data_IF_822910867638
#
_entry.id   IF_822910867638
#
_cell.length_a   1.000
_cell.length_b   1.000
_cell.length_c   1.000
_cell.angle_alpha   90.00
_cell.angle_beta   90.00
_cell.angle_gamma   90.00
#
_symmetry.space_group_name_H-M   'P 1'
#
loop_
_entity.id
_entity.type
_entity.pdbx_description
1 polymer ?
#
# COMPACT_ATOMS: atom_id res chain seq x y z
N UNK A 1 1.06 -15.89 -35.46
CA UNK A 1 0.39 -17.20 -35.62
C UNK A 1 -0.81 -17.06 -36.85
N UNK A 2 -1.43 -17.75 -37.19
CA UNK A 2 -2.77 -17.13 -37.93
C UNK A 2 -3.96 -17.16 -36.63
N UNK A 3 -4.71 -16.50 -36.26
CA UNK A 3 -5.89 -16.52 -35.88
C UNK A 3 -7.10 -17.27 -36.05
N UNK A 4 -7.55 -17.80 -37.06
CA UNK A 4 -7.86 -19.20 -37.03
C UNK A 4 -7.36 -20.32 -36.14
N UNK A 5 -5.95 -20.40 -35.99
CA UNK A 5 -5.24 -21.44 -35.60
C UNK A 5 -5.59 -20.98 -33.89
N UNK A 6 -5.20 -19.74 -33.54
CA UNK A 6 -5.62 -19.49 -31.90
C UNK A 6 -7.26 -19.86 -31.41
N UNK A 7 -8.13 -19.62 -32.41
CA UNK A 7 -9.21 -20.27 -32.15
C UNK A 7 -9.33 -21.71 -31.87
N UNK A 8 -8.92 -22.51 -32.25
CA UNK A 8 -8.52 -23.83 -32.41
C UNK A 8 -7.89 -24.38 -30.80
N UNK A 9 -6.86 -23.55 -30.93
CA UNK A 9 -5.85 -23.93 -29.51
C UNK A 9 -6.52 -22.79 -28.49
N UNK A 10 -7.49 -23.10 -27.50
CA UNK A 10 -7.84 -22.69 -26.08
C UNK A 10 -6.46 -22.64 -25.51
N UNK A 11 -5.44 -24.11 -25.38
CA UNK A 11 -4.22 -23.79 -24.67
C UNK A 11 -3.27 -23.53 -25.45
N UNK A 12 -3.06 -22.14 -25.82
CA UNK A 12 -1.96 -21.78 -26.53
C UNK A 12 -0.91 -21.89 -25.48
N UNK A 13 -1.06 -21.13 -24.31
CA UNK A 13 -0.56 -21.43 -22.70
C UNK A 13 -1.01 -22.10 -22.16
N UNK A 14 -0.27 -23.66 -21.76
CA UNK A 14 -0.73 -25.00 -21.36
C UNK A 14 -0.19 -24.98 -19.35
N UNK A 15 0.21 -23.68 -19.08
CA UNK A 15 0.40 -23.24 -18.12
C UNK A 15 -0.55 -22.98 -17.25
N UNK A 16 -1.54 -23.76 -17.11
CA UNK A 16 -3.11 -23.79 -16.76
C UNK A 16 -3.62 -23.36 -15.14
N UNK A 17 -2.77 -22.32 -14.36
CA UNK A 17 -3.30 -21.51 -13.06
C UNK A 17 -2.41 -20.60 -13.22
N UNK A 18 -3.76 -19.42 -13.23
CA UNK A 18 -3.40 -18.43 -12.65
C UNK A 18 -2.00 -18.57 -12.08
N UNK A 19 -1.20 -18.44 -11.93
CA UNK A 19 0.50 -18.94 -11.29
C UNK A 19 0.35 -17.68 -10.32
N UNK A 20 -0.56 -16.98 -9.66
CA UNK A 20 -0.77 -16.36 -8.51
C UNK A 20 0.06 -16.38 -7.16
N UNK A 21 1.34 -17.61 -7.49
CA UNK A 21 1.77 -17.42 -6.44
C UNK A 21 3.22 -17.41 -6.84
N UNK A 22 3.63 -16.49 -7.85
CA UNK A 22 5.16 -15.94 -8.09
C UNK A 22 5.59 -14.88 -7.23
N UNK A 23 6.83 -15.45 -6.39
CA UNK A 23 7.49 -14.73 -5.14
C UNK A 23 7.24 -13.04 -5.33
N UNK A 24 7.24 -12.17 -4.70
CA UNK A 24 7.42 -10.68 -4.65
C UNK A 24 7.96 -10.01 -5.02
N UNK A 25 9.39 -10.34 -5.79
CA UNK A 25 10.47 -9.38 -5.87
C UNK A 25 11.42 -9.63 -7.16
N UNK A 26 10.51 -9.89 -8.46
CA UNK A 26 11.22 -9.05 -9.29
C UNK A 26 10.86 -8.64 -10.72
N UNK A 27 10.96 -7.92 -11.29
CA UNK A 27 10.15 -7.05 -12.80
C UNK A 27 9.38 -8.34 -13.23
N UNK A 28 9.39 -9.76 -13.06
CA UNK A 28 8.37 -10.25 -13.59
C UNK A 28 6.56 -9.92 -13.00
N UNK A 29 6.53 -9.01 -11.89
CA UNK A 29 5.36 -8.81 -10.88
C UNK A 29 4.46 -8.05 -11.98
N UNK A 30 5.15 -7.16 -12.87
CA UNK A 30 4.37 -6.50 -13.64
C UNK A 30 3.76 -7.09 -14.79
N UNK A 31 4.38 -7.74 -15.16
CA UNK A 31 3.92 -9.10 -16.19
C UNK A 31 2.94 -9.73 -16.10
N UNK A 32 2.87 -10.54 -14.41
CA UNK A 32 2.43 -11.40 -14.02
C UNK A 32 0.95 -10.55 -13.39
N UNK A 33 0.93 -9.31 -13.40
CA UNK A 33 -0.96 -8.32 -12.65
C UNK A 33 -1.14 -8.32 -13.99
N UNK A 34 -0.81 -7.81 -15.29
CA UNK A 34 -1.30 -7.72 -16.27
C UNK A 34 -1.50 -9.04 -17.30
N UNK A 35 -0.95 -10.15 -16.50
CA UNK A 35 -1.01 -11.51 -17.24
C UNK A 35 -2.81 -11.86 -16.57
N UNK A 36 -2.61 -11.70 -15.67
CA UNK A 36 -3.46 -11.72 -14.48
C UNK A 36 -5.10 -11.05 -14.91
N UNK A 37 -4.98 -9.75 -15.02
CA UNK A 37 -6.08 -8.78 -16.21
C UNK A 37 -6.22 -9.94 -17.40
N UNK A 38 -5.55 -9.73 -18.25
CA UNK A 38 -5.87 -10.43 -19.82
C UNK A 38 -6.24 -11.85 -19.43
N UNK A 39 -5.87 -13.11 -18.30
CA UNK A 39 -6.45 -14.14 -18.11
C UNK A 39 -7.66 -13.99 -17.86
N UNK A 40 -7.72 -13.39 -16.70
CA UNK A 40 -9.27 -12.95 -15.97
C UNK A 40 -10.38 -12.16 -17.43
N UNK A 41 -10.24 -11.65 -18.16
CA UNK A 41 -11.34 -11.05 -19.73
C UNK A 41 -11.15 -12.53 -20.41
N UNK A 42 -9.81 -13.17 -20.67
CA UNK A 42 -9.95 -14.12 -21.47
C UNK A 42 -10.99 -15.34 -21.27
N UNK A 43 -10.50 -15.90 -20.00
CA UNK A 43 -11.58 -16.94 -19.51
C UNK A 43 -12.82 -16.52 -19.57
N UNK A 44 -13.10 -15.40 -18.80
CA UNK A 44 -14.95 -14.51 -18.56
C UNK A 44 -15.78 -14.75 -19.85
N UNK A 45 -16.74 -14.62 -19.47
CA UNK A 45 -17.92 -14.59 -20.59
C UNK A 45 -17.78 -12.79 -21.65
N UNK A 46 -17.45 -13.16 -22.74
CA UNK A 46 -17.74 -11.95 -23.27
C UNK A 46 -18.21 -10.74 -23.10
N UNK A 47 -18.60 -10.69 -22.34
CA UNK A 47 -20.00 -9.50 -21.85
C UNK A 47 -18.55 -8.42 -20.84
N UNK A 48 -18.06 -9.40 -20.46
CA UNK A 48 -16.91 -8.76 -18.91
C UNK A 48 -15.73 -7.70 -19.78
N UNK A 49 -15.61 -8.57 -20.96
CA UNK A 49 -14.68 -7.43 -22.13
C UNK A 49 -15.37 -6.56 -22.48
N UNK A 50 -16.60 -6.64 -22.77
CA UNK A 50 -17.09 -5.52 -23.53
C UNK A 50 -17.45 -4.73 -22.53
N UNK A 51 -17.58 -5.16 -21.16
CA UNK A 51 -17.94 -3.62 -20.37
C UNK A 51 -16.23 -3.31 -20.07
N UNK A 52 -15.31 -3.61 -19.64
CA UNK A 52 -14.33 -3.26 -19.66
C UNK A 52 -13.61 -2.26 -20.79
N UNK A 53 -13.72 -2.87 -21.95
CA UNK A 53 -13.37 -1.97 -22.52
C UNK A 53 -14.46 -0.45 -22.45
N UNK A 54 -15.63 -0.44 -22.03
CA UNK A 54 -16.69 0.51 -22.89
C UNK A 54 -16.58 1.22 -21.02
N UNK A 55 -16.11 0.87 -20.19
CA UNK A 55 -16.24 1.85 -19.04
C UNK A 55 -14.79 2.11 -18.17
N UNK A 56 -14.11 1.34 -18.68
CA UNK A 56 -12.13 1.45 -18.73
C UNK A 56 -11.65 2.00 -19.53
N UNK A 57 -11.53 1.22 -21.11
CA UNK A 57 -10.83 1.72 -22.00
C UNK A 57 -11.52 3.26 -23.05
N UNK A 58 -13.25 3.45 -22.30
CA UNK A 58 -13.90 4.17 -23.13
C UNK A 58 -13.94 4.07 -24.65
N UNK A 59 -14.15 2.71 -25.04
CA UNK A 59 -14.85 2.42 -26.03
C UNK A 59 -16.41 1.99 -26.40
N UNK A 60 -17.01 2.85 -26.71
CA UNK A 60 -18.66 2.42 -26.33
C UNK A 60 -19.24 2.03 -27.49
N UNK A 61 -19.97 1.15 -26.79
CA UNK A 61 -20.80 0.73 -28.40
C UNK A 61 -19.99 -0.55 -29.37
N UNK A 62 -19.02 -1.15 -28.16
CA UNK A 62 -18.42 -2.23 -28.85
C UNK A 62 -19.23 -3.45 -28.63
N UNK A 63 -19.88 -4.47 -29.04
CA UNK A 63 -20.41 -5.81 -29.02
C UNK A 63 -19.49 -6.13 -30.40
N UNK A 64 -18.52 -7.00 -30.02
CA UNK A 64 -17.94 -8.55 -30.82
C UNK A 64 -18.05 -9.76 -29.99
N UNK A 65 -18.89 -10.39 -31.06
CA UNK A 65 -18.89 -12.13 -30.54
C UNK A 65 -17.40 -12.34 -30.16
N UNK A 66 -16.02 -12.35 -30.52
CA UNK A 66 -15.05 -12.64 -30.53
C UNK A 66 -14.33 -11.71 -30.05
N UNK A 67 -13.05 -11.65 -29.10
CA UNK A 67 -11.91 -11.25 -29.03
C UNK A 67 -10.65 -12.31 -28.12
N UNK A 68 -9.98 -11.45 -28.96
CA UNK A 68 -8.51 -12.21 -29.36
C UNK A 68 -7.79 -11.66 -27.81
N UNK A 69 -6.31 -11.96 -27.51
CA UNK A 69 -5.74 -11.71 -26.69
C UNK A 69 -4.65 -12.16 -26.46
N UNK A 70 -3.58 -10.97 -26.07
CA UNK A 70 -2.04 -11.85 -25.89
C UNK A 70 -1.14 -11.11 -24.73
N UNK A 71 -0.01 -11.28 -25.07
CA UNK A 71 0.81 -10.69 -24.14
C UNK A 71 2.16 -10.65 -24.49
N UNK A 72 2.83 -9.63 -24.70
CA UNK A 72 3.97 -9.66 -25.35
C UNK A 72 3.97 -8.89 -26.90
N UNK A 73 4.58 -9.26 -27.95
CA UNK A 73 4.60 -8.91 -29.45
C UNK A 73 3.18 -9.51 -29.99
N UNK A 74 2.39 -8.78 -30.39
CA UNK A 74 1.01 -9.79 -31.60
C UNK A 74 1.62 -9.51 -32.97
N UNK A 75 2.18 -11.53 -32.92
CA UNK A 75 2.66 -12.09 -33.81
C UNK A 75 1.71 -12.10 -35.28
N UNK A 76 0.50 -11.73 -35.39
CA UNK A 76 -0.38 -12.12 -36.12
C UNK A 76 0.01 -12.22 -37.81
N UNK A 77 -0.32 -13.20 -38.28
CA UNK A 77 -0.25 -12.95 -39.78
C UNK A 77 -0.99 -12.49 -40.80
N UNK A 78 -2.50 -12.52 -40.04
CA UNK A 78 -3.63 -12.16 -40.25
C UNK A 78 -4.61 -11.12 -39.91
N UNK A 79 -3.23 -10.77 -38.51
CA UNK A 79 -3.68 -9.44 -38.52
C UNK A 79 -2.66 -8.12 -38.17
N UNK A 80 -3.23 -7.03 -38.58
CA UNK A 80 -2.62 -5.82 -38.44
C UNK A 80 -3.39 -4.93 -37.43
N UNK A 81 -2.60 -4.32 -36.16
CA UNK A 81 -3.01 -3.43 -35.28
C UNK A 81 -3.28 -2.33 -35.76
N UNK A 82 -2.68 -1.66 -37.18
CA UNK A 82 -2.55 -0.75 -37.85
C UNK A 82 -4.27 -0.47 -38.22
N UNK A 83 -4.27 -1.40 -39.07
CA UNK A 83 -5.95 -1.34 -39.83
C UNK A 83 -7.09 -1.31 -38.60
N UNK A 84 -7.12 -1.50 -37.31
CA UNK A 84 -7.73 -1.31 -36.56
C UNK A 84 -8.64 0.23 -36.80
N UNK A 85 -9.94 0.57 -37.09
CA UNK A 85 -11.02 1.33 -36.56
C UNK A 85 -10.54 2.03 -35.53
N UNK A 86 -10.68 1.49 -34.75
CA UNK A 86 -10.38 2.09 -33.19
C UNK A 86 -9.08 1.16 -32.20
N UNK A 87 -7.86 2.04 -32.13
CA UNK A 87 -6.68 1.77 -31.58
C UNK A 87 -6.18 2.88 -30.02
N UNK A 88 -6.17 2.13 -28.89
CA UNK A 88 -5.67 2.42 -27.84
C UNK A 88 -4.86 1.85 -27.24
N UNK A 89 -3.72 2.72 -26.67
CA UNK A 89 -2.95 2.69 -25.76
C UNK A 89 -3.41 2.62 -23.84
N UNK A 90 -4.04 1.72 -23.38
CA UNK A 90 -4.03 2.13 -22.04
C UNK A 90 -3.15 1.48 -21.71
N UNK A 91 -2.85 2.98 -20.62
CA UNK A 91 -1.91 3.15 -19.79
C UNK A 91 -2.32 2.70 -17.86
N UNK A 92 -1.40 1.92 -17.13
CA UNK A 92 -2.38 1.59 -16.35
C UNK A 92 -0.99 1.31 -15.43
N UNK A 93 -1.10 2.39 -14.31
CA UNK A 93 -0.66 2.66 -12.76
C UNK A 93 -0.91 2.73 -11.72
N UNK A 94 0.04 2.69 -10.43
CA UNK A 94 -0.50 2.99 -8.97
C UNK A 94 -0.56 4.10 -8.82
N UNK A 95 -0.77 5.36 -10.20
CA UNK A 95 -1.02 6.53 -9.81
C UNK A 95 -2.21 7.03 -10.70
N UNK A 96 -2.39 6.62 -11.68
CA UNK A 96 -2.95 6.73 -13.07
C UNK A 96 -1.74 7.65 -13.95
N UNK A 97 -1.05 8.57 -14.00
CA UNK A 97 0.14 8.99 -13.73
C UNK A 97 1.30 8.49 -14.91
N UNK A 98 1.36 9.42 -16.24
CA UNK A 98 2.80 9.42 -16.69
C UNK A 98 3.86 10.74 -15.86
N UNK A 99 4.77 10.30 -15.94
CA UNK A 99 6.08 10.78 -15.07
C UNK A 99 6.22 12.33 -15.96
N UNK A 100 6.12 13.06 -14.94
CA UNK A 100 5.88 14.76 -15.59
C UNK A 100 7.23 15.16 -16.25
N UNK A 101 8.04 15.16 -15.44
CA UNK A 101 9.25 15.89 -15.88
C UNK A 101 10.60 14.88 -16.51
N UNK A 102 10.05 13.77 -16.72
CA UNK A 102 10.95 12.71 -17.63
C UNK A 102 11.01 13.41 -19.26
N UNK A 103 12.20 13.78 -20.19
CA UNK A 103 12.54 14.16 -21.59
C UNK A 103 11.93 13.12 -22.60
N UNK A 104 11.96 12.99 -23.54
CA UNK A 104 11.66 12.20 -24.89
C UNK A 104 13.16 11.51 -24.56
N UNK A 105 12.71 10.29 -25.03
CA UNK A 105 14.50 9.22 -24.75
C UNK A 105 14.82 9.96 -26.21
N UNK A 106 14.50 9.92 -27.54
CA UNK A 106 15.54 10.77 -28.44
C UNK A 106 15.98 12.43 -28.30
N UNK A 107 15.82 12.55 -27.15
CA UNK A 107 16.12 14.20 -27.15
C UNK A 107 17.33 14.09 -25.61
N UNK A 108 17.71 12.86 -25.85
CA UNK A 108 18.80 12.80 -24.59
C UNK A 108 20.06 11.51 -24.58
N UNK A 109 20.79 11.45 -23.97
CA UNK A 109 22.27 10.46 -24.63
C UNK A 109 21.70 9.58 -23.69
N UNK A 110 20.60 8.34 -24.02
CA UNK A 110 20.60 7.11 -23.61
C UNK A 110 21.81 6.31 -22.99
N UNK A 111 23.10 6.33 -23.40
CA UNK A 111 24.39 5.42 -23.29
C UNK A 111 25.01 5.89 -22.15
N UNK A 112 24.80 7.06 -21.63
CA UNK A 112 25.23 7.61 -20.27
C UNK A 112 24.79 8.11 -19.74
N UNK A 113 23.24 8.12 -19.77
CA UNK A 113 22.11 7.95 -18.32
C UNK A 113 22.56 6.76 -18.16
N UNK A 114 22.14 5.83 -18.91
CA UNK A 114 22.45 4.05 -18.55
C UNK A 114 23.58 3.85 -17.91
N UNK A 115 24.80 4.85 -18.17
CA UNK A 115 25.90 4.34 -17.54
C UNK A 115 26.13 4.81 -16.37
N UNK A 116 25.16 6.55 -15.81
CA UNK A 116 24.88 6.73 -14.77
C UNK A 116 24.38 6.14 -13.59
N UNK A 117 22.99 5.21 -14.35
CA UNK A 117 22.00 4.85 -13.24
C UNK A 117 22.48 3.62 -12.94
N UNK A 118 23.88 2.93 -13.72
CA UNK A 118 24.50 1.23 -13.69
C UNK A 118 25.82 1.81 -12.61
N UNK A 119 25.73 2.85 -12.00
CA UNK A 119 27.19 3.21 -11.22
C UNK A 119 27.02 2.56 -9.90
N UNK A 120 27.73 2.18 -8.85
CA UNK A 120 27.47 1.11 -7.80
C UNK A 120 27.79 2.49 -6.55
N UNK A 121 26.71 3.76 -6.58
CA UNK A 121 26.81 4.70 -5.83
C UNK A 121 25.46 5.11 -5.36
N UNK A 122 25.19 5.60 -4.37
CA UNK A 122 24.30 5.26 -3.78
C UNK A 122 23.15 6.19 -4.07
N UNK A 123 21.19 5.93 -3.98
CA UNK A 123 20.53 6.28 -4.76
C UNK A 123 20.32 7.86 -5.18
N UNK A 124 20.53 8.69 -3.80
CA UNK A 124 20.50 10.46 -3.74
C UNK A 124 21.74 10.51 -5.04
N UNK A 125 23.21 10.28 -4.95
CA UNK A 125 24.00 10.44 -6.12
C UNK A 125 23.86 10.07 -7.32
N UNK A 126 22.81 8.90 -7.83
CA UNK A 126 22.36 8.68 -8.93
C UNK A 126 21.47 9.58 -9.28
N UNK A 127 20.43 10.06 -8.60
CA UNK A 127 19.02 11.23 -8.78
C UNK A 127 20.15 12.55 -9.21
N UNK A 128 21.27 12.96 -8.06
CA UNK A 128 22.09 13.89 -9.05
C UNK A 128 22.73 14.38 -10.07
N UNK A 129 23.24 12.82 -10.29
CA UNK A 129 24.37 12.88 -11.84
C UNK A 129 23.33 12.90 -12.96
N UNK A 130 21.48 12.25 -12.78
CA UNK A 130 20.76 12.37 -13.77
C UNK A 130 20.57 13.71 -13.68
N UNK A 131 20.19 13.83 -12.62
CA UNK A 131 19.26 15.44 -12.95
C UNK A 131 20.53 16.73 -13.62
N UNK A 132 21.40 16.85 -13.59
CA UNK A 132 22.62 17.05 -14.04
C UNK A 132 22.74 17.27 -15.84
N UNK A 133 22.57 15.68 -15.71
CA UNK A 133 22.68 15.20 -17.27
C UNK A 133 21.81 15.24 -18.10
N UNK A 134 20.65 15.52 -17.11
CA UNK A 134 19.40 15.89 -17.92
C UNK A 134 18.66 17.16 -18.12
N UNK A 135 19.48 17.76 -17.53
CA UNK A 135 19.17 19.23 -16.79
C UNK A 135 17.81 19.59 -16.05
N UNK A 136 17.48 18.44 -15.75
CA UNK A 136 15.60 18.35 -14.87
C UNK A 136 16.22 18.30 -13.57
N UNK A 137 16.09 19.43 -12.69
CA UNK A 137 16.19 19.60 -11.31
C UNK A 137 15.17 19.20 -10.47
N UNK A 138 13.97 18.98 -11.01
CA UNK A 138 12.66 18.39 -10.18
C UNK A 138 12.75 17.13 -10.43
N UNK A 139 13.46 16.41 -11.00
CA UNK A 139 13.13 15.11 -11.68
C UNK A 139 13.21 14.00 -9.82
N UNK A 140 11.98 13.67 -9.28
CA UNK A 140 12.29 12.80 -8.43
C UNK A 140 13.01 11.19 -8.38
N UNK A 141 12.65 10.72 -7.17
CA UNK A 141 12.99 9.26 -7.19
C UNK A 141 11.95 8.33 -7.93
N UNK A 142 10.85 8.65 -7.83
CA UNK A 142 10.21 7.93 -8.51
C UNK A 142 10.11 7.78 -10.52
N UNK A 143 10.25 9.39 -10.70
CA UNK A 143 10.41 9.18 -12.15
C UNK A 143 12.29 8.88 -12.45
N UNK A 144 13.39 8.66 -11.72
CA UNK A 144 14.44 8.05 -12.13
C UNK A 144 14.30 7.01 -11.96
N UNK A 145 12.93 6.01 -11.06
CA UNK A 145 12.98 4.65 -11.53
C UNK A 145 12.40 4.26 -12.07
N UNK A 146 11.46 4.73 -13.50
CA UNK A 146 10.72 5.00 -14.43
C UNK A 146 11.50 4.62 -15.26
N UNK A 147 12.59 6.02 -14.98
CA UNK A 147 13.48 5.77 -16.18
C UNK A 147 14.69 4.98 -16.48
N UNK A 148 14.66 4.60 -15.17
CA UNK A 148 15.71 3.20 -15.51
C UNK A 148 15.24 2.32 -15.92
N UNK A 149 14.06 1.96 -15.53
CA UNK A 149 12.97 1.20 -16.39
C UNK A 149 12.79 0.80 -17.29
N UNK A 150 12.56 1.92 -18.17
CA UNK A 150 12.08 2.07 -19.29
C UNK A 150 13.29 1.99 -20.58
N UNK A 151 14.67 2.28 -20.16
CA UNK A 151 16.00 2.10 -20.60
C UNK A 151 16.10 0.87 -20.88
N UNK A 152 15.97 0.10 -19.77
CA UNK A 152 16.39 -1.42 -19.32
C UNK A 152 15.27 -2.24 -20.67
N UNK A 153 13.94 -1.80 -20.22
CA UNK A 153 12.91 -2.41 -21.81
C UNK A 153 13.14 -2.39 -22.91
N UNK A 154 13.98 -0.94 -23.11
CA UNK A 154 14.08 -0.56 -24.61
C UNK A 154 15.52 -1.38 -25.06
N UNK A 155 16.21 -1.98 -23.99
CA UNK A 155 17.33 -2.83 -24.19
C UNK A 155 16.85 -3.93 -24.97
N UNK A 156 15.58 -4.60 -24.35
CA UNK A 156 14.99 -5.49 -24.59
C UNK A 156 13.64 -5.34 -25.77
N UNK A 157 13.76 -4.45 -26.16
CA UNK A 157 12.79 -4.05 -27.62
C UNK A 157 11.49 -3.55 -27.33
N UNK A 158 11.32 -3.44 -25.73
CA UNK A 158 9.90 -2.49 -25.59
C UNK A 158 8.58 -3.19 -25.77
N UNK A 159 8.39 -4.45 -25.70
CA UNK A 159 6.89 -5.17 -25.82
C UNK A 159 6.24 -4.53 -25.06
N UNK A 160 4.46 -4.54 -25.61
CA UNK A 160 3.51 -4.18 -24.64
C UNK A 160 3.48 -5.26 -24.08
N UNK A 161 2.83 -4.85 -22.32
CA UNK A 161 2.88 -5.88 -21.28
C UNK A 161 1.12 -6.99 -22.11
N UNK A 162 0.37 -6.54 -22.92
CA UNK A 162 -0.78 -6.61 -23.15
C UNK A 162 -1.99 -6.74 -24.19
N UNK A 163 -2.69 -7.60 -24.72
CA UNK A 163 -3.63 -6.77 -25.89
C UNK A 163 -4.81 -7.71 -25.61
N UNK A 164 -6.04 -6.73 -26.29
CA UNK A 164 -7.03 -7.31 -26.25
C UNK A 164 -7.21 -6.60 -28.17
N UNK A 165 -7.99 -7.41 -28.60
CA UNK A 165 -8.21 -6.99 -30.33
C UNK A 165 -9.31 -7.61 -30.41
N UNK A 166 -10.09 -7.12 -31.59
CA UNK A 166 -11.21 -7.84 -32.29
C UNK A 166 -10.81 -7.43 -34.04
N UNK A 167 -10.64 -8.51 -34.63
CA UNK A 167 -10.55 -7.67 -36.03
C UNK A 167 -11.99 -7.57 -36.41
N UNK A 168 -12.84 -8.30 -36.51
CA UNK A 168 -14.67 -8.04 -36.47
C UNK A 168 -14.66 -7.04 -36.31
N UNK A 169 -14.68 -6.14 -34.96
CA UNK A 169 -15.08 -5.08 -34.43
C UNK A 169 -14.11 -4.09 -34.53
N UNK A 170 -13.13 -3.73 -35.51
CA UNK A 170 -11.95 -3.46 -35.77
C UNK A 170 -11.19 -2.71 -34.65
N UNK A 171 -10.95 -3.33 -33.70
CA UNK A 171 -10.82 -2.57 -32.54
C UNK A 171 -9.47 -3.15 -32.03
N UNK A 172 -8.53 -2.38 -31.30
CA UNK A 172 -6.96 -3.02 -30.88
C UNK A 172 -6.99 -2.51 -29.61
N UNK A 173 -6.96 -2.49 -28.46
CA UNK A 173 -5.80 -2.24 -26.93
C UNK A 173 -4.94 -2.87 -27.07
N UNK A 174 -3.57 -1.84 -26.74
CA UNK A 174 -2.46 -2.20 -25.99
C UNK A 174 -2.41 -1.64 -24.98
N UNK A 175 -1.81 -2.67 -23.89
CA UNK A 175 -1.72 -2.81 -22.48
C UNK A 175 -0.31 -2.61 -22.51
N UNK A 176 -0.36 -1.19 -21.37
CA UNK A 176 1.13 -1.24 -21.00
C UNK A 176 1.11 -0.92 -19.10
N UNK A 177 1.41 -1.39 -17.86
CA UNK A 177 1.03 -1.41 -17.35
C UNK A 177 2.17 -1.65 -16.02
N UNK A 178 2.67 -0.67 -15.03
CA UNK A 178 3.40 -0.55 -14.08
C UNK A 178 2.67 -0.26 -12.71
N UNK A 179 3.16 -1.31 -12.02
CA UNK A 179 2.67 -1.68 -10.29
C UNK A 179 2.19 -0.62 -9.66
N UNK A 180 3.59 0.58 -9.37
CA UNK A 180 4.24 1.40 -8.57
C UNK A 180 4.29 2.72 -8.74
N UNK A 181 5.24 2.67 -10.17
CA UNK A 181 5.78 3.88 -10.81
C UNK A 181 4.96 4.38 -11.53
N UNK A 182 5.40 5.44 -12.27
CA UNK A 182 4.59 6.21 -13.78
C UNK A 182 5.03 5.54 -14.34
N UNK A 183 3.84 5.96 -15.34
CA UNK A 183 4.34 5.58 -16.98
C UNK A 183 5.06 6.49 -17.91
N UNK A 184 5.96 5.96 -18.57
CA UNK A 184 6.57 6.47 -19.35
C UNK A 184 6.08 6.74 -20.60
N UNK A 185 6.19 8.16 -20.75
CA UNK A 185 5.23 8.69 -22.11
C UNK A 185 5.83 8.45 -23.23
N UNK A 186 7.18 8.45 -23.95
CA UNK A 186 7.82 8.09 -24.45
C UNK A 186 7.87 6.22 -25.07
N UNK A 187 7.93 5.65 -24.18
CA UNK A 187 7.60 4.41 -23.97
C UNK A 187 5.62 4.40 -24.77
N UNK A 188 4.83 4.80 -24.22
CA UNK A 188 3.72 4.78 -24.67
C UNK A 188 3.45 5.33 -26.38
N UNK A 189 4.18 6.80 -26.47
CA UNK A 189 4.57 6.99 -27.64
C UNK A 189 4.97 6.05 -28.92
N UNK A 190 5.70 5.46 -28.39
CA UNK A 190 6.35 4.45 -29.22
C UNK A 190 5.63 3.41 -29.74
N UNK A 191 4.69 3.12 -28.33
CA UNK A 191 3.97 1.95 -29.08
C UNK A 191 3.06 2.55 -29.78
N UNK A 192 2.18 3.59 -30.12
CA UNK A 192 1.14 3.96 -30.77
C UNK A 192 2.08 3.93 -32.32
N UNK A 193 3.19 4.99 -32.33
CA UNK A 193 4.01 4.69 -33.49
C UNK A 193 4.47 3.70 -34.09
N UNK A 194 4.68 2.72 -33.42
CA UNK A 194 5.01 1.30 -34.26
C UNK A 194 3.42 0.28 -34.38
N UNK A 195 2.82 0.51 -33.60
CA UNK A 195 2.43 -0.38 -34.19
C UNK A 195 0.23 0.25 -34.56
N UNK A 196 0.25 1.39 -34.78
CA UNK A 196 -0.55 1.88 -35.23
C UNK A 196 -0.22 3.03 -36.30
N UNK A 197 0.83 2.93 -36.27
CA UNK A 197 1.30 3.83 -37.50
C UNK A 197 0.91 6.08 -37.51
N UNK A 198 0.90 5.63 -36.14
CA UNK A 198 0.32 7.50 -35.65
C UNK A 198 0.85 7.87 -34.23
N UNK A 199 0.17 8.91 -33.81
CA UNK A 199 0.11 9.17 -32.50
C UNK A 199 -1.33 9.25 -31.98
N UNK A 200 -1.11 8.34 -30.63
CA UNK A 200 -2.81 8.12 -29.71
C UNK A 200 -2.45 8.83 -28.51
N UNK A 201 -3.57 9.52 -28.40
CA UNK A 201 -3.50 9.82 -26.56
C UNK A 201 -3.86 8.68 -26.04
N UNK A 202 -2.95 7.99 -24.86
CA UNK A 202 -3.12 7.01 -24.30
C UNK A 202 -4.41 7.26 -23.32
N UNK A 203 -4.92 6.30 -23.01
CA UNK A 203 -6.48 6.18 -21.79
C UNK A 203 -5.29 5.84 -20.36
N UNK A 204 -5.47 6.36 -19.37
CA UNK A 204 -4.46 6.29 -18.25
C UNK A 204 -5.77 6.10 -17.29
N UNK A 205 -5.23 4.54 -16.66
CA UNK A 205 -6.07 4.34 -15.30
C UNK A 205 -5.04 3.54 -14.28
N UNK A 206 -5.70 3.77 -12.82
CA UNK A 206 -4.72 2.97 -11.61
C UNK A 206 -5.30 1.45 -11.30
N UNK A 207 -4.61 0.97 -11.21
CA UNK A 207 -4.87 -0.41 -10.20
C UNK A 207 -5.83 -0.42 -9.35
N UNK A 208 -6.17 0.79 -8.41
CA UNK A 208 -7.60 0.92 -8.14
C UNK A 208 -8.83 1.22 -8.88
N UNK A 209 -8.36 1.74 -9.73
CA UNK A 209 -10.20 1.31 -11.40
C UNK A 209 -9.85 0.12 -11.70
N UNK A 210 -8.62 -0.11 -12.30
CA UNK A 210 -8.93 -1.88 -12.57
C UNK A 210 -9.79 -2.75 -11.44
N UNK A 211 -9.26 -2.98 -10.06
CA UNK A 211 -9.59 -3.42 -9.18
C UNK A 211 -10.81 -3.18 -9.16
N UNK A 212 -11.93 -2.13 -8.89
CA UNK A 212 -13.28 -1.24 -8.77
C UNK A 212 -14.13 -2.28 -9.35
N UNK A 213 -13.42 -1.88 -11.42
CA UNK A 213 -13.81 -2.53 -12.34
C UNK A 213 -14.55 -4.15 -11.81
N UNK A 214 -13.86 -4.80 -11.54
CA UNK A 214 -14.00 -6.24 -11.46
C UNK A 214 -14.13 -6.68 -10.12
N UNK A 215 -14.55 -5.60 -9.42
CA UNK A 215 -15.35 -5.72 -7.93
C UNK A 215 -16.85 -6.18 -8.51
N UNK A 216 -16.98 -5.55 -9.16
CA UNK A 216 -18.44 -5.50 -9.76
C UNK A 216 -19.24 -6.51 -10.34
N UNK A 217 -18.38 -7.58 -10.65
CA UNK A 217 -18.40 -9.03 -11.39
C UNK A 217 -17.99 -9.78 -10.37
N UNK A 218 -17.28 -9.76 -9.35
CA UNK A 218 -17.25 -11.11 -7.99
C UNK A 218 -18.54 -11.78 -7.81
N UNK A 219 -19.84 -11.19 -8.34
CA UNK A 219 -20.78 -11.98 -7.73
C UNK A 219 -22.10 -12.35 -9.04
N UNK A 220 -20.77 -12.12 -9.95
CA UNK A 220 -21.37 -12.71 -11.27
C UNK A 220 -22.27 -13.87 -11.48
N UNK A 221 -23.17 -14.30 -12.27
CA UNK A 221 -24.37 -15.15 -12.30
C UNK A 221 -23.58 -16.42 -13.07
N UNK A 222 -22.72 -16.03 -14.15
CA UNK A 222 -21.50 -17.30 -14.13
C UNK A 222 -20.87 -17.14 -13.65
N UNK A 223 -20.49 -18.80 -13.01
CA UNK A 223 -19.82 -18.72 -11.15
C UNK A 223 -18.50 -18.98 -11.87
N UNK A 224 -17.93 -18.73 -13.41
CA UNK A 224 -16.68 -19.04 -13.65
C UNK A 224 -16.24 -17.39 -13.76
N UNK A 225 -16.61 -16.78 -14.40
CA UNK A 225 -16.65 -15.35 -14.23
C UNK A 225 -16.37 -14.62 -12.72
N UNK A 226 -17.46 -14.91 -12.46
CA UNK A 226 -17.60 -14.65 -10.70
C UNK A 226 -16.35 -15.08 -9.68
N UNK A 227 -15.60 -16.26 -9.92
CA UNK A 227 -14.77 -16.78 -10.00
C UNK A 227 -13.13 -16.20 -10.08
N UNK A 228 -12.99 -16.39 -11.46
CA UNK A 228 -12.03 -15.45 -11.48
C UNK A 228 -11.72 -14.31 -11.39
N UNK A 229 -13.11 -13.33 -11.62
CA UNK A 229 -12.84 -11.48 -11.12
C UNK A 229 -12.44 -11.43 -9.61
N UNK A 230 -13.11 -12.48 -8.90
CA UNK A 230 -12.85 -12.80 -7.49
C UNK A 230 -11.41 -13.01 -7.33
N UNK A 231 -10.71 -13.97 -7.78
CA UNK A 231 -9.04 -14.31 -7.73
C UNK A 231 -8.07 -13.11 -8.38
N UNK A 232 -8.41 -12.66 -8.78
CA UNK A 232 -7.95 -11.24 -9.75
C UNK A 232 -7.90 -10.23 -8.72
N UNK A 233 -9.27 -9.88 -8.36
CA UNK A 233 -9.57 -8.77 -7.10
C UNK A 233 -8.69 -8.96 -5.50
N UNK A 234 -8.56 -10.39 -5.39
CA UNK A 234 -8.20 -10.89 -3.88
C UNK A 234 -6.46 -10.81 -4.37
N UNK A 235 -5.99 -11.16 -5.45
CA UNK A 235 -4.32 -10.59 -5.83
C UNK A 235 -4.20 -9.20 -5.80
N UNK A 236 -4.57 -8.46 -6.49
CA UNK A 236 -4.62 -7.60 -6.48
C UNK A 236 -4.61 -6.61 -5.27
N UNK A 237 -5.61 -6.43 -4.16
CA UNK A 237 -5.34 -6.13 -2.70
C UNK A 237 -4.42 -6.95 -2.13
N UNK A 238 -3.91 -8.20 -2.39
CA UNK A 238 -2.55 -8.96 -2.09
C UNK A 238 -1.27 -7.95 -2.00
N UNK A 239 -1.66 -7.51 -3.12
CA UNK A 239 -0.23 -6.85 -3.75
C UNK A 239 -0.61 -5.08 -3.43
N UNK A 240 -1.77 -5.18 -2.54
CA UNK A 240 -1.67 -3.32 -1.93
C UNK A 240 -1.89 -2.74 -3.13
N UNK A 241 -2.17 -3.07 -4.48
CA UNK A 241 -2.81 -2.28 -6.05
C UNK A 241 -3.92 -1.63 -5.61
N UNK A 242 -4.75 -2.05 -4.84
CA UNK A 242 -6.30 -1.33 -4.69
C UNK A 242 -6.15 -1.06 -3.32
N UNK A 243 -7.12 -0.02 -3.19
CA UNK A 243 -7.59 0.36 -1.95
C UNK A 243 -7.74 -0.39 -0.99
N UNK A 244 -7.69 -0.35 0.19
CA UNK A 244 -8.19 -1.01 1.89
C UNK A 244 -9.90 -1.42 1.38
N UNK A 245 -10.42 -2.74 0.85
CA UNK A 245 -11.60 -3.42 1.09
C UNK A 245 -11.74 -4.37 2.29
N UNK A 246 -11.40 -4.50 3.43
CA UNK A 246 -11.60 -5.10 4.88
C UNK A 246 -10.40 -6.31 4.67
N UNK A 247 -10.25 -6.83 5.81
CA UNK A 247 -9.14 -8.04 5.71
C UNK A 247 -10.33 -9.15 5.58
N UNK A 248 -9.07 -10.31 5.51
CA UNK A 248 -9.70 -11.72 5.08
C UNK A 248 -9.23 -12.68 6.10
N UNK A 249 -9.68 -14.07 6.44
CA UNK A 249 -9.03 -14.61 7.11
C UNK A 249 -7.65 -14.90 7.27
N UNK A 250 -7.38 -15.29 6.15
CA UNK A 250 -5.47 -15.50 6.05
C UNK A 250 -5.00 -14.44 6.16
N UNK A 251 -5.41 -12.81 6.46
CA UNK A 251 -4.67 -11.78 6.47
C UNK A 251 -3.89 -11.81 8.39
N UNK A 252 -4.53 -12.39 8.77
CA UNK A 252 -4.23 -12.86 10.30
C UNK A 252 -3.39 -13.95 10.46
N UNK A 253 -2.73 -14.98 9.60
CA UNK A 253 -2.43 -15.94 9.22
C UNK A 253 -0.88 -15.02 9.76
N UNK A 254 0.22 -15.55 11.09
CA UNK A 254 1.66 -15.03 11.22
C UNK A 254 2.52 -15.66 10.07
N UNK A 255 2.57 -16.94 9.43
CA UNK A 255 3.04 -17.54 8.46
C UNK A 255 2.74 -16.51 6.84
N UNK A 256 1.81 -15.47 6.66
CA UNK A 256 1.53 -15.15 5.69
C UNK A 256 1.39 -13.39 6.07
N UNK A 257 2.33 -12.69 7.32
CA UNK A 257 2.28 -11.62 7.71
C UNK A 257 3.12 -10.67 6.69
N UNK A 258 4.15 -10.98 5.81
CA UNK A 258 4.73 -10.64 5.17
C UNK A 258 3.97 -9.74 4.15
N UNK A 259 2.98 -11.03 3.45
CA UNK A 259 2.25 -10.96 1.90
C UNK A 259 0.92 -9.82 2.88
N UNK A 260 0.10 -9.83 4.11
CA UNK A 260 -0.64 -9.13 4.31
C UNK A 260 0.46 -7.85 4.59
N UNK A 261 1.16 -7.62 4.73
CA UNK A 261 2.07 -6.13 5.11
C UNK A 261 1.48 -5.30 4.34
N UNK A 262 1.36 -5.42 2.79
CA UNK A 262 1.09 -4.45 1.87
C UNK A 262 -0.34 -3.69 2.33
N UNK A 263 -0.99 -4.86 2.09
CA UNK A 263 -2.73 -4.33 2.37
C UNK A 263 -3.35 -4.05 3.59
N UNK A 264 -1.64 -4.30 5.08
CA UNK A 264 -2.23 -3.52 6.29
C UNK A 264 -1.97 -2.16 6.11
N UNK A 265 -0.80 -1.97 5.37
CA UNK A 265 -0.69 -0.58 5.13
C UNK A 265 -1.61 0.37 4.41
N UNK A 266 -2.49 -0.22 3.37
CA UNK A 266 -3.80 -0.03 2.77
C UNK A 266 -4.95 0.43 3.96
N UNK A 267 -4.65 -0.53 4.73
CA UNK A 267 -5.44 -0.13 5.97
C UNK A 267 -4.85 0.89 6.87
N UNK A 268 -4.20 1.30 7.18
CA UNK A 268 -3.74 2.59 8.05
C UNK A 268 -3.67 3.52 7.11
N UNK A 269 -3.37 4.02 5.70
CA UNK A 269 -4.04 4.86 5.29
C UNK A 269 -5.22 5.01 5.06
N UNK A 270 -6.02 4.37 4.78
CA UNK A 270 -7.45 4.60 5.20
C UNK A 270 -8.09 5.10 6.43
N UNK A 271 -7.50 3.92 7.29
CA UNK A 271 -7.63 4.74 9.09
C UNK A 271 -7.30 6.20 9.02
N UNK A 272 -5.60 6.48 8.62
CA UNK A 272 -5.49 7.54 8.67
C UNK A 272 -6.41 8.59 8.16
N UNK A 273 -6.37 8.58 7.13
CA UNK A 273 -7.71 9.46 6.36
C UNK A 273 -9.12 9.67 6.80
N UNK A 274 -9.71 8.83 7.29
CA UNK A 274 -10.80 8.62 8.03
C UNK A 274 -10.87 9.18 9.54
N UNK A 275 -9.79 9.10 9.44
CA UNK A 275 -9.80 9.90 11.15
C UNK A 275 -8.91 11.10 10.86
N UNK A 276 -8.46 11.65 10.00
CA UNK A 276 -8.46 13.02 9.77
C UNK A 276 -9.98 13.74 9.11
N UNK A 277 -10.86 13.13 8.66
CA UNK A 277 -11.72 13.09 8.00
C UNK A 277 -12.77 13.83 9.31
N UNK A 278 -12.90 12.93 10.44
CA UNK A 278 -13.01 13.25 11.60
C UNK A 278 -12.84 14.03 12.54
N UNK A 279 -11.75 14.84 12.15
CA UNK A 279 -10.95 16.25 12.67
C UNK A 279 -10.31 15.77 13.85
N UNK A 280 -9.61 14.49 13.51
CA UNK A 280 -8.51 13.90 14.79
C UNK A 280 -7.14 14.68 14.04
N UNK A 281 -6.70 15.17 15.06
CA UNK A 281 -4.83 16.08 14.80
C UNK A 281 -3.99 15.12 14.66
N UNK A 282 -4.03 14.08 14.17
CA UNK A 282 -2.84 13.45 13.37
C UNK A 282 -2.01 14.01 12.45
N UNK A 283 -0.85 13.58 12.96
CA UNK A 283 0.62 13.72 12.61
C UNK A 283 0.69 12.71 10.92
N UNK A 284 1.71 12.80 10.02
CA UNK A 284 1.99 11.64 9.12
C UNK A 284 2.12 10.21 9.24
N UNK A 285 1.74 9.78 8.89
CA UNK A 285 1.54 8.12 8.95
C UNK A 285 2.98 7.72 8.82
N UNK A 286 3.33 7.14 9.17
CA UNK A 286 4.73 5.80 9.03
C UNK A 286 4.80 4.77 8.99
N UNK A 287 5.06 3.91 8.03
CA UNK A 287 5.50 1.97 8.38
C UNK A 287 5.95 1.42 9.19
N UNK A 288 5.93 0.87 10.29
CA UNK A 288 6.61 0.25 10.74
C UNK A 288 6.90 -1.51 10.80
N UNK A 289 8.03 -1.99 11.26
CA UNK A 289 7.82 -3.69 11.07
C UNK A 289 6.53 -4.60 11.35
N UNK A 290 6.15 -4.11 12.26
CA UNK A 290 4.90 -4.78 12.42
C UNK A 290 3.75 -4.32 12.53
N UNK A 291 3.48 -3.01 11.56
CA UNK A 291 2.47 -1.97 11.41
C UNK A 291 2.14 -0.31 10.64
N UNK A 292 1.33 0.28 11.75
CA UNK A 292 1.88 1.82 11.24
C UNK A 292 2.26 2.64 12.22
N UNK A 293 2.41 3.68 12.55
CA UNK A 293 2.69 4.50 13.81
C UNK A 293 1.65 5.80 13.01
N UNK A 294 1.05 6.64 13.68
CA UNK A 294 0.79 7.92 13.60
C UNK A 294 1.16 8.98 14.82
N UNK A 295 1.85 9.82 14.83
CA UNK A 295 2.15 10.74 15.51
C UNK A 295 1.04 11.47 15.79
N UNK A 296 0.83 12.45 16.68
CA UNK A 296 -0.17 13.41 17.14
C UNK A 296 0.38 14.80 16.26
N UNK A 297 -0.39 15.49 15.80
CA UNK A 297 -0.11 16.67 15.14
C UNK A 297 -0.26 18.07 15.85
N UNK A 298 -1.25 17.66 17.03
CA UNK A 298 -1.19 18.72 18.37
C UNK A 298 0.39 18.59 19.12
N UNK A 299 1.03 19.79 19.16
CA UNK A 299 2.33 19.80 19.93
C UNK A 299 2.69 19.38 21.56
N UNK A 300 1.21 19.44 22.14
CA UNK A 300 1.28 19.07 23.38
C UNK A 300 1.05 17.63 23.76
N UNK A 301 0.80 16.77 22.44
CA UNK A 301 0.41 15.41 23.41
C UNK A 301 1.61 14.13 23.23
N UNK A 302 2.49 13.73 23.97
CA UNK A 302 4.03 13.13 23.58
C UNK A 302 3.26 11.84 23.15
N UNK A 303 4.03 10.70 22.71
CA UNK A 303 3.91 9.51 22.11
C UNK A 303 3.26 9.65 21.18
N UNK A 304 2.14 8.15 20.43
CA UNK A 304 1.82 8.13 18.85
C UNK A 304 0.90 6.91 19.18
N UNK A 305 0.14 6.99 18.33
CA UNK A 305 -1.13 5.81 18.08
C UNK A 305 -0.22 5.10 17.14
N UNK A 306 -0.01 4.04 17.78
CA UNK A 306 0.26 2.22 17.18
C UNK A 306 -1.09 1.31 16.44
N UNK A 307 -0.74 1.11 15.08
CA UNK A 307 -2.09 0.23 14.35
C UNK A 307 -0.63 -0.98 14.32
N UNK A 308 -0.68 -2.14 15.01
CA UNK A 308 -0.54 -3.57 14.79
C UNK A 308 -1.69 -4.49 14.08
N UNK A 309 -1.10 -5.38 13.17
CA UNK A 309 -1.42 -6.51 12.41
C UNK A 309 -0.92 -7.61 13.87
N UNK A 310 -2.00 -8.39 14.36
CA UNK A 310 -1.55 -9.81 15.24
C UNK A 310 -2.88 -10.99 14.45
N UNK A 311 -2.06 -12.07 15.13
CA UNK A 311 -3.08 -12.73 14.80
C UNK A 311 -4.33 -13.30 15.14
N UNK A 312 -4.60 -12.42 16.64
CA UNK A 312 -5.90 -12.57 17.16
C UNK A 312 -6.49 -11.18 16.32
N UNK A 313 -6.16 -10.67 16.09
CA UNK A 313 -6.83 -8.71 15.27
C UNK A 313 -6.03 -7.98 14.90
N UNK A 314 -6.61 -6.67 14.96
CA UNK A 314 -5.86 -5.42 14.72
C UNK A 314 -5.55 -5.15 16.09
N UNK A 315 -4.75 -4.50 16.61
CA UNK A 315 -4.75 -3.72 17.83
C UNK A 315 -4.33 -2.16 16.93
N UNK A 316 -4.78 -1.71 18.12
CA UNK A 316 -4.80 0.32 18.14
C UNK A 316 -4.90 0.40 19.64
N UNK A 317 -3.37 1.43 19.64
CA UNK A 317 -3.14 1.61 21.30
C UNK A 317 -2.37 2.79 20.77
N UNK A 318 -2.74 4.13 21.98
CA UNK A 318 -1.81 4.55 22.12
C UNK A 318 -0.70 4.54 23.35
N UNK A 319 0.57 5.06 22.73
CA UNK A 319 2.17 5.03 23.06
C UNK A 319 2.85 5.19 23.71
N UNK A 320 3.89 5.39 24.49
CA UNK A 320 4.81 6.10 25.03
C UNK A 320 6.36 5.59 25.59
N UNK A 321 6.83 5.81 25.52
CA UNK A 321 8.13 4.99 25.95
C UNK A 321 8.98 4.05 24.74
N UNK A 322 8.69 3.69 23.40
CA UNK A 322 8.73 3.13 22.63
C UNK A 322 8.53 4.04 21.06
N UNK A 323 7.49 4.83 21.40
CA UNK A 323 7.36 6.13 20.00
C UNK A 323 8.60 6.13 19.33
N UNK A 324 8.25 5.71 18.19
CA UNK A 324 9.54 5.68 17.29
C UNK A 324 9.77 7.30 16.36
N UNK A 325 8.10 8.16 16.29
CA UNK A 325 8.50 8.98 16.29
C UNK A 325 7.20 10.05 17.23
N UNK A 326 7.09 11.41 16.36
CA UNK A 326 6.20 12.13 17.52
C UNK A 326 7.08 13.28 18.60
N UNK A 327 6.00 14.25 19.03
CA UNK A 327 7.08 14.88 20.03
C UNK A 327 7.37 13.98 21.31
N UNK A 328 8.74 13.90 21.64
CA UNK A 328 8.96 13.08 23.06
C UNK A 328 9.22 11.83 22.99
N UNK A 329 9.91 11.58 21.29
CA UNK A 329 10.31 9.89 21.46
C UNK A 329 10.62 9.21 22.49
N UNK A 330 10.23 7.93 22.62
CA UNK A 330 11.63 6.70 23.37
C UNK A 330 10.96 7.50 25.15
N UNK A 331 12.08 7.64 25.81
CA UNK A 331 12.00 8.20 27.36
C UNK A 331 11.18 9.45 27.63
N UNK A 332 11.62 10.43 26.96
CA UNK A 332 11.61 11.65 27.21
C UNK A 332 9.41 11.64 27.10
N UNK A 333 9.17 11.12 26.49
CA UNK A 333 7.84 11.18 26.70
C UNK A 333 6.90 10.24 27.84
N UNK A 334 7.72 9.51 28.24
CA UNK A 334 7.17 9.11 29.86
C UNK A 334 7.66 10.02 30.62
N UNK A 335 8.80 10.47 30.66
CA UNK A 335 9.38 11.84 31.26
C UNK A 335 8.26 12.64 31.44
N UNK A 336 7.87 13.04 30.47
CA UNK A 336 6.46 13.90 30.54
C UNK A 336 4.95 13.57 31.10
N UNK A 337 4.79 12.46 30.72
CA UNK A 337 3.54 11.65 31.42
C UNK A 337 3.67 11.57 32.96
N UNK A 338 4.26 10.98 33.36
CA UNK A 338 4.55 11.09 34.47
C UNK A 338 5.13 12.66 35.48
N UNK A 339 5.91 13.53 34.61
CA UNK A 339 5.94 14.93 35.24
C UNK A 339 3.84 15.22 35.57
N UNK A 340 3.07 15.25 34.53
CA UNK A 340 1.96 16.11 34.52
C UNK A 340 1.58 14.98 35.10
N UNK A 341 1.51 13.94 35.11
CA UNK A 341 0.97 13.18 36.28
C UNK A 341 0.71 13.70 37.59
N UNK A 342 1.98 13.64 37.84
CA UNK A 342 2.40 13.91 38.88
C UNK A 342 1.59 15.63 39.57
N UNK A 343 1.85 16.36 38.62
CA UNK A 343 1.61 17.82 38.80
C UNK A 343 -0.36 17.99 39.11
N UNK A 344 -1.15 17.10 38.61
CA UNK A 344 -2.47 16.97 38.48
C UNK A 344 -2.99 16.93 39.85
N UNK A 345 -4.25 17.83 40.83
CA UNK A 345 -4.79 17.05 41.81
C UNK A 345 -6.20 16.56 41.18
N UNK A 346 -6.12 15.08 41.67
CA UNK A 346 -7.38 14.66 41.55
C UNK A 346 -7.31 13.29 40.38
N UNK A 347 -8.73 13.07 39.99
CA UNK A 347 -8.53 11.90 38.97
C UNK A 347 -7.91 12.41 37.56
N UNK A 348 -7.19 11.79 36.60
CA UNK A 348 -6.67 11.62 35.66
C UNK A 348 -7.52 11.64 34.44
N UNK A 349 -8.81 10.85 34.35
CA UNK A 349 -9.76 10.32 33.57
C UNK A 349 -11.22 10.43 34.65
N UNK A 350 -12.03 11.01 34.06
CA UNK A 350 -13.56 10.95 35.08
C UNK A 350 -14.58 10.11 34.33
N UNK A 351 -14.28 9.32 33.16
CA UNK A 351 -15.24 8.12 33.00
C UNK A 351 -13.67 7.35 31.63
N UNK A 352 -13.79 6.12 31.74
CA UNK A 352 -12.96 5.57 30.74
C UNK A 352 -13.63 5.11 29.68
N UNK A 353 -13.09 5.04 28.55
CA UNK A 353 -14.09 4.80 27.19
C UNK A 353 -13.93 3.14 27.38
N UNK A 354 -15.30 2.10 27.55
CA UNK A 354 -15.52 0.53 27.61
C UNK A 354 -14.96 -0.26 26.59
N UNK A 355 -13.88 -1.16 27.41
CA UNK A 355 -13.16 -2.21 26.43
C UNK A 355 -11.99 -1.21 25.95
N UNK A 356 -11.49 -0.16 26.65
CA UNK A 356 -10.03 -0.01 26.44
C UNK A 356 -9.53 -0.70 27.54
N UNK A 357 -7.83 -1.10 27.44
CA UNK A 357 -7.04 -2.10 28.31
C UNK A 357 -5.77 -1.23 28.32
N UNK A 358 -4.91 -0.91 29.82
CA UNK A 358 -4.20 -0.04 29.79
C UNK A 358 -3.10 -1.11 30.11
N UNK A 359 -1.73 -1.00 29.82
CA UNK A 359 -0.53 -1.87 30.00
C UNK A 359 0.93 -1.31 30.56
N UNK A 360 1.81 -1.85 30.77
CA UNK A 360 2.96 -1.45 30.82
C UNK A 360 3.39 -2.58 30.86
N UNK A 361 4.98 -2.18 29.86
CA UNK A 361 6.25 -2.81 29.51
C UNK A 361 6.88 -2.13 30.11
N UNK A 362 8.24 -3.15 30.67
CA UNK A 362 9.55 -2.75 30.61
C UNK A 362 10.09 -2.98 29.61
N UNK A 363 11.16 -1.75 29.20
CA UNK A 363 11.83 -2.05 27.52
C UNK A 363 13.27 -2.03 28.04
N UNK A 364 14.31 -2.65 26.98
CA UNK A 364 15.47 -2.63 26.85
C UNK A 364 16.29 -2.01 25.89
N UNK A 365 17.56 -1.58 26.01
CA UNK A 365 18.04 -1.08 24.46
C UNK A 365 19.52 -1.03 24.83
N UNK A 366 20.16 -0.76 24.03
CA UNK A 366 21.86 -1.04 24.12
C UNK A 366 22.59 0.59 24.49
N UNK A 367 21.28 1.54 24.01
CA UNK A 367 21.64 2.80 24.84
C UNK A 367 20.41 3.41 24.95
N UNK A 368 20.31 4.44 25.78
CA UNK A 368 18.82 5.17 26.19
C UNK A 368 18.36 5.75 25.19
N UNK A 369 18.27 6.28 24.08
CA UNK A 369 18.32 6.30 22.87
C UNK A 369 17.81 5.44 21.41
N UNK A 370 18.46 4.22 22.03
CA UNK A 370 18.17 3.00 20.92
C UNK A 370 17.12 2.28 20.48
N UNK A 371 16.79 1.68 19.81
CA UNK A 371 16.04 0.70 19.36
C UNK A 371 15.50 -0.07 20.91
N UNK A 372 14.19 -0.25 21.30
CA UNK A 372 14.20 -0.70 22.54
C UNK A 372 13.55 -2.58 22.21
N UNK A 373 13.29 -3.24 23.16
CA UNK A 373 13.06 -4.49 22.92
C UNK A 373 12.05 -4.55 24.48
N UNK A 374 10.86 -5.70 24.28
CA UNK A 374 10.24 -5.55 25.56
C UNK A 374 10.64 -6.65 26.04
N UNK A 375 11.02 -6.13 27.34
CA UNK A 375 11.62 -7.40 28.24
C UNK A 375 10.38 -8.15 29.15
N UNK A 376 9.54 -7.22 29.35
CA UNK A 376 8.49 -8.10 30.38
C UNK A 376 7.39 -6.84 30.53
N UNK A 377 6.46 -7.53 30.21
CA UNK A 377 4.98 -7.26 30.85
C UNK A 377 4.68 -7.01 32.27
N UNK A 378 5.07 -5.94 33.16
CA UNK A 378 4.63 -5.87 34.28
C UNK A 378 3.08 -5.74 34.96
N UNK A 379 2.63 -4.75 34.17
CA UNK A 379 0.95 -4.65 34.50
C UNK A 379 0.18 -4.37 33.12
N UNK A 380 -1.35 -5.18 33.19
CA UNK A 380 -2.23 -5.29 32.88
C UNK A 380 -3.36 -5.65 32.98
N UNK A 381 -4.65 -4.23 32.85
CA UNK A 381 -6.05 -4.28 33.39
C UNK A 381 -6.83 -3.47 32.63
N UNK A 382 -8.25 -3.95 32.18
CA UNK A 382 -9.19 -3.08 32.11
C UNK A 382 -8.70 -1.44 32.55
N UNK A 383 -9.52 -0.66 31.45
CA UNK A 383 -9.00 0.70 31.72
C UNK A 383 -9.74 1.29 32.15
N UNK A 384 -9.69 2.21 33.65
CA UNK A 384 -10.92 2.46 34.66
C UNK A 384 -9.56 3.56 35.28
N UNK A 385 -10.46 5.05 35.78
CA UNK A 385 -9.70 5.77 36.51
C UNK A 385 -8.63 5.26 37.91
N UNK A 386 -9.14 3.95 38.51
CA UNK A 386 -8.37 3.71 39.14
C UNK A 386 -7.32 2.54 38.65
N UNK A 387 -7.11 1.93 37.92
CA UNK A 387 -6.07 1.01 37.04
C UNK A 387 -5.23 1.67 36.32
N UNK A 388 -5.63 2.90 35.70
CA UNK A 388 -4.78 3.99 35.31
C UNK A 388 -3.64 4.47 36.13
N UNK A 389 -4.06 4.86 37.47
CA UNK A 389 -3.60 4.85 38.16
C UNK A 389 -2.32 4.15 38.70
N UNK A 390 -2.60 3.00 38.88
CA UNK A 390 -2.08 1.88 39.35
C UNK A 390 -0.97 1.72 38.08
N UNK A 391 -1.20 1.85 37.01
CA UNK A 391 -0.89 2.00 35.37
C UNK A 391 0.33 3.02 35.74
N UNK A 392 0.10 4.14 36.33
CA UNK A 392 1.37 5.30 36.46
C UNK A 392 2.72 5.15 37.35
N UNK A 393 2.06 4.52 38.60
CA UNK A 393 2.78 3.78 39.45
C UNK A 393 3.68 2.68 39.26
N UNK A 394 3.23 1.85 38.63
CA UNK A 394 4.19 0.87 38.10
C UNK A 394 5.09 1.54 36.76
N UNK A 395 4.78 2.04 35.79
CA UNK A 395 5.17 2.74 35.22
C UNK A 395 6.18 4.02 35.52
N UNK A 396 5.81 4.49 36.70
CA UNK A 396 7.53 5.19 37.41
C UNK A 396 8.33 3.96 38.05
N UNK A 397 7.84 2.72 38.32
CA UNK A 397 8.73 1.83 38.84
C UNK A 397 9.49 0.84 37.67
N UNK A 398 9.43 0.92 36.52
CA UNK A 398 9.76 0.52 35.63
C UNK A 398 10.61 1.75 34.88
N UNK A 399 10.52 2.97 35.37
CA UNK A 399 10.95 3.89 34.14
C UNK A 399 12.28 4.45 35.33
N UNK A 400 13.33 3.78 35.54
CA UNK A 400 14.58 4.61 36.60
C UNK A 400 14.72 5.53 35.67
N UNK A 401 16.02 6.70 36.68
CA UNK A 401 16.94 7.13 35.90
C UNK A 401 17.76 7.40 35.18
N UNK A 402 18.07 7.84 34.25
CA UNK A 402 18.79 8.05 33.33
C UNK A 402 20.46 7.03 34.07
N UNK A 403 20.91 7.41 35.10
CA UNK A 403 21.88 6.72 35.88
C UNK A 403 21.78 5.80 36.74
N UNK A 404 20.17 5.11 37.05
CA UNK A 404 20.15 3.97 37.57
C UNK A 404 19.32 2.89 36.66
N UNK A 405 19.38 3.28 35.65
CA UNK A 405 18.53 2.85 34.30
C UNK A 405 19.40 1.57 33.71
N UNK A 406 21.19 1.69 33.80
CA UNK A 406 21.91 0.76 33.63
C UNK A 406 21.86 -0.72 34.43
N UNK A 407 21.83 -1.59 33.73
CA UNK A 407 21.92 -2.89 33.88
C UNK A 407 23.22 -3.46 33.94
N UNK A 408 23.13 -4.35 34.93
CA UNK A 408 24.60 -4.90 35.00
C UNK A 408 25.57 -5.74 33.68
N UNK A 409 24.93 -5.59 33.12
CA UNK A 409 25.08 -5.79 31.37
C UNK A 409 25.32 -4.81 30.37
N UNK A 410 25.04 -3.42 31.23
CA UNK A 410 25.47 -2.45 30.68
C UNK A 410 23.98 -2.02 29.53
N UNK A 411 23.37 -2.36 29.29
CA UNK A 411 21.81 -2.25 28.52
C UNK A 411 21.02 -0.98 29.59
N UNK A 412 20.21 -0.84 28.90
CA UNK A 412 19.36 0.56 29.25
C UNK A 412 17.88 0.33 29.32
N UNK A 413 17.18 0.06 30.87
CA UNK A 413 15.51 0.06 30.70
C UNK A 413 14.67 1.20 30.79
N UNK A 414 13.75 1.14 30.54
CA UNK A 414 12.93 2.03 30.89
C UNK A 414 11.27 1.54 30.68
N UNK A 415 10.57 2.40 31.03
CA UNK A 415 8.92 1.49 31.17
C UNK A 415 8.59 2.56 29.76
N UNK A 416 7.47 1.84 29.52
CA UNK A 416 6.59 2.10 28.62
C UNK A 416 4.82 2.25 28.56
N UNK A 417 4.37 2.58 28.48
CA UNK A 417 3.05 2.77 28.88
C UNK A 417 1.91 2.46 27.64
N UNK A 418 1.07 1.84 27.49
CA UNK A 418 0.38 1.69 25.98
C UNK A 418 -1.16 1.64 26.53
N UNK A 419 -2.29 2.54 25.98
CA UNK A 419 -3.75 2.42 26.15
C UNK A 419 -4.49 1.99 25.23
N UNK A 420 -5.60 1.26 24.92
CA UNK A 420 -5.79 0.96 23.65
C UNK A 420 -6.55 -0.50 23.23
N UNK A 421 -7.20 -0.86 22.33
CA UNK A 421 -7.50 -2.36 22.20
C UNK A 421 -7.46 -3.22 20.83
N UNK A 422 -7.70 -4.40 20.95
CA UNK A 422 -7.60 -5.57 20.09
C UNK A 422 -8.86 -5.71 19.67
N UNK A 423 -9.15 -5.09 17.96
CA UNK A 423 -10.05 -5.63 17.50
C UNK A 423 -10.40 -7.03 17.52
N UNK A 424 -11.20 -7.92 17.60
CA UNK A 424 -10.92 -8.89 17.47
C UNK A 424 -10.87 -9.79 15.99
N UNK A 425 -10.01 -10.53 15.60
CA UNK A 425 -9.81 -11.45 14.69
C UNK A 425 -11.14 -11.42 13.70
N UNK A 426 -12.42 -11.98 14.03
CA UNK A 426 -14.06 -12.06 13.54
C UNK A 426 -14.50 -10.68 13.36
N UNK A 427 -14.34 -9.50 14.27
CA UNK A 427 -14.62 -8.23 14.16
C UNK A 427 -14.23 -7.50 12.82
N UNK A 428 -12.66 -7.77 12.72
CA UNK A 428 -11.51 -7.15 11.92
C UNK A 428 -11.99 -7.77 10.34
N UNK A 429 -12.61 -8.93 10.19
CA UNK A 429 -12.79 -9.71 8.81
C UNK A 429 -14.20 -9.17 8.62
N UNK A 430 -15.15 -9.53 9.70
CA UNK A 430 -16.72 -8.73 9.22
C UNK A 430 -17.56 -9.12 8.01
N UNK A 431 -18.15 -8.74 7.23
CA UNK A 431 -18.39 -8.83 5.78
C UNK A 431 -17.49 -9.34 4.77
N UNK A 432 -16.20 -8.61 5.06
CA UNK A 432 -15.06 -8.10 4.33
C UNK A 432 -15.17 -7.30 3.32
N UNK A 433 -15.54 -6.26 3.64
CA UNK A 433 -15.78 -4.94 2.53
C UNK A 433 -15.00 -3.83 3.48
N UNK A 434 -14.62 -4.17 4.50
CA UNK A 434 -13.70 -3.25 5.47
C UNK A 434 -14.04 -2.02 6.17
N UNK A 435 -15.40 -1.67 5.95
CA UNK A 435 -16.20 -0.40 6.22
C UNK A 435 -16.66 -0.49 7.92
N UNK A 436 -16.89 -1.59 8.12
CA UNK A 436 -17.25 -2.09 9.81
C UNK A 436 -15.83 -1.95 10.35
N UNK A 437 -14.27 -2.58 10.15
CA UNK A 437 -13.24 -2.20 10.47
C UNK A 437 -12.84 -1.10 10.65
N UNK A 438 -13.01 -0.20 9.26
CA UNK A 438 -12.33 1.33 9.57
C UNK A 438 -13.06 2.11 10.17
N UNK A 439 -14.25 2.16 10.47
CA UNK A 439 -15.58 2.80 11.51
C UNK A 439 -15.16 2.46 12.95
N UNK A 440 -15.04 0.89 13.40
CA UNK A 440 -14.84 0.85 14.61
C UNK A 440 -13.31 1.53 15.06
N UNK A 441 -12.19 1.31 13.76
CA UNK A 441 -10.58 1.55 14.32
C UNK A 441 -10.40 3.42 14.89
N UNK A 442 -11.12 4.07 13.52
CA UNK A 442 -11.34 5.54 13.88
C UNK A 442 -12.41 5.54 15.22
N UNK A 443 -13.14 5.09 15.82
CA UNK A 443 -13.75 5.21 16.74
C UNK A 443 -12.84 5.10 17.96
N UNK A 444 -11.86 4.24 17.77
CA UNK A 444 -10.98 3.64 18.87
C UNK A 444 -9.61 4.62 18.69
N UNK A 445 -9.08 5.41 17.88
CA UNK A 445 -8.53 6.22 17.54
C UNK A 445 -8.66 7.65 18.35
N UNK A 446 -10.14 8.10 18.25
CA UNK A 446 -10.59 9.11 19.06
C UNK A 446 -10.97 8.68 20.40
N UNK A 447 -11.24 7.54 20.65
CA UNK A 447 -11.02 7.50 22.25
C UNK A 447 -9.52 7.47 22.86
N UNK A 448 -8.62 6.71 21.93
CA UNK A 448 -7.32 6.50 22.80
C UNK A 448 -6.32 8.09 22.47
N UNK A 449 -7.07 8.73 21.79
CA UNK A 449 -6.48 10.43 21.62
C UNK A 449 -7.09 10.73 23.43
N UNK A 450 -8.34 11.07 23.05
CA UNK A 450 -8.93 11.56 24.58
C UNK A 450 -8.15 11.15 26.10
N UNK A 451 -7.78 9.62 26.09
CA UNK A 451 -7.27 8.83 27.00
C UNK A 451 -5.44 10.18 27.12
N UNK A 452 -4.63 10.04 25.85
CA UNK A 452 -3.53 10.91 25.69
C UNK A 452 -3.47 12.29 26.16
N UNK A 453 -4.57 12.93 25.58
CA UNK A 453 -4.71 14.45 26.19
C UNK A 453 -5.20 14.32 27.34
N UNK A 454 -6.13 13.74 28.12
CA UNK A 454 -6.35 13.35 29.56
C UNK A 454 -4.76 13.64 30.26
N UNK A 455 -4.45 12.32 29.97
CA UNK A 455 -2.87 12.23 30.54
C UNK A 455 -1.98 13.27 30.52
N UNK A 456 -2.38 14.07 29.25
CA UNK A 456 -1.02 15.53 28.96
C UNK A 456 -1.52 16.83 29.01
N UNK A 457 -3.09 16.77 29.44
CA UNK A 457 -4.11 18.42 29.99
C UNK A 457 -2.73 18.21 31.16
N UNK A 458 -2.42 20.03 30.88
CA UNK A 458 -1.99 20.72 32.12
C UNK A 458 -3.42 21.10 33.01
N UNK A 459 -2.81 20.87 34.67
CA UNK A 459 -3.70 21.79 35.24
C UNK A 459 -4.25 23.07 34.75
N UNK A 460 -4.99 23.81 34.68
CA UNK A 460 -5.53 24.78 34.12
C UNK A 460 -5.14 25.56 35.78
N UNK A 461 -4.16 25.94 35.45
CA UNK A 461 -4.10 26.60 37.10
C UNK A 461 -5.81 27.50 37.63
N UNK A 462 -6.32 27.62 37.87
CA UNK A 462 -7.65 28.55 38.44
C UNK A 462 -7.07 29.32 39.28
#
# INVERSE_FOLDING_TARGET
MKLEDVARHPNLYPERHLNVFVPFASHDLDHNVTRAVISTLRWSRPELTQAFLTQVVGLEGQTAEDYCYDLGACDYTDFDPADCSRRVVLGISGSGQIAPHLPSLDDINQDVVQAALGRPVDLGTKLQDVRRLLAQPELDYEELATLAHTLDELADGSLPDGWIFSAAAGTCVLIEAKLLHYLDAYQLERYAEVYYGGRETPVLCTWDQIASFFATWRNDSDPRTGFLTGQLCDYLDLLGLNRFHGFRPYDFDPDASQEARTKFLRFAEALHAAAREAGLPLAELAASPIGARLGFADAGTPGEVAVDLLATGVRIEYRVGDAVQGRFPGRQGVDEVLRLAQEREGALLESAPAGLSVRVERLRSETPDGVASVERETFRDELSPESLTFALEELQLQHPSLDGGRDVSGGYRHGALSVGLVIPRREAVGDGDGAAVLARATRVVGEVLSVARALTAAATVG
#
